data_IF_304845880009
#
_entry.id   IF_304845880009
#
_cell.length_a   1.000
_cell.length_b   1.000
_cell.length_c   1.000
_cell.angle_alpha   90.00
_cell.angle_beta   90.00
_cell.angle_gamma   90.00
#
_symmetry.space_group_name_H-M   'P 1'
#
loop_
_entity.id
_entity.type
_entity.pdbx_description
1 polymer ?
#
# COMPACT_ATOMS: atom_id res chain seq x y z
N UNK A 1 6.23 -17.03 16.66
CA UNK A 1 5.60 -16.81 15.28
C UNK A 1 4.15 -17.87 14.76
N UNK A 2 3.18 -17.36 14.47
CA UNK A 2 1.78 -18.25 13.79
C UNK A 2 0.55 -18.10 14.98
N UNK A 3 0.90 -17.55 15.89
CA UNK A 3 -0.39 -17.31 16.77
C UNK A 3 -1.82 -16.69 16.16
N UNK A 4 -1.45 -15.68 15.15
CA UNK A 4 -2.51 -14.73 14.89
C UNK A 4 -2.72 -15.39 13.33
N UNK A 5 -4.03 -15.66 13.25
CA UNK A 5 -4.99 -15.95 11.77
C UNK A 5 -5.08 -17.19 11.72
N UNK A 6 -4.79 -18.09 12.65
CA UNK A 6 -4.77 -19.64 12.39
C UNK A 6 -6.29 -20.51 12.93
N UNK A 7 -6.53 -20.98 12.60
CA UNK A 7 -7.55 -21.96 13.44
C UNK A 7 -7.83 -23.55 13.18
N UNK A 8 -8.01 -24.30 14.08
CA UNK A 8 -7.74 -25.48 13.56
C UNK A 8 -8.72 -26.23 12.79
N UNK A 9 -8.24 -27.03 11.40
CA UNK A 9 -8.76 -27.77 10.78
C UNK A 9 -9.93 -28.68 10.85
N UNK A 10 -11.10 -28.34 10.29
CA UNK A 10 -12.67 -29.27 11.14
C UNK A 10 -12.22 -30.19 10.61
N UNK A 11 -12.11 -30.98 9.69
CA UNK A 11 -12.28 -32.12 9.04
C UNK A 11 -10.74 -32.85 8.76
N UNK A 12 -9.74 -32.23 8.69
CA UNK A 12 -8.26 -32.86 8.24
C UNK A 12 -6.78 -32.53 9.37
N UNK A 13 -6.92 -32.97 9.73
CA UNK A 13 -4.82 -32.81 10.61
C UNK A 13 -4.56 -31.20 10.02
N UNK A 14 -4.46 -30.71 10.84
CA UNK A 14 -3.67 -29.26 10.46
C UNK A 14 -4.18 -28.11 10.99
N UNK A 15 -3.68 -27.27 10.53
CA UNK A 15 -4.35 -25.30 10.91
C UNK A 15 -4.91 -24.75 9.40
N UNK A 16 -6.18 -24.18 9.67
CA UNK A 16 -6.67 -22.88 8.33
C UNK A 16 -6.13 -21.49 8.63
N UNK A 17 -5.55 -21.12 7.83
CA UNK A 17 -5.27 -20.00 7.97
C UNK A 17 -6.63 -18.74 7.73
N UNK A 18 -7.04 -18.18 8.69
CA UNK A 18 -8.39 -17.35 9.13
C UNK A 18 -8.49 -16.08 8.75
N UNK A 19 -7.17 -15.65 7.72
CA UNK A 19 -7.11 -14.35 7.07
C UNK A 19 -8.01 -13.98 6.46
N UNK A 20 -8.85 -13.19 6.27
CA UNK A 20 -9.72 -12.19 4.97
C UNK A 20 -8.78 -13.17 3.53
N UNK A 21 -9.90 -13.84 2.87
CA UNK A 21 -9.11 -14.82 1.54
C UNK A 21 -9.09 -12.97 0.97
N UNK A 22 -9.72 -11.99 0.75
CA UNK A 22 -9.11 -10.76 0.37
C UNK A 22 -7.90 -9.80 0.55
N UNK A 23 -7.30 -10.49 1.43
CA UNK A 23 -5.82 -10.39 2.04
C UNK A 23 -4.76 -11.29 0.75
N UNK A 24 -5.50 -11.84 1.31
CA UNK A 24 -4.42 -13.32 -0.15
C UNK A 24 -5.01 -13.31 -1.41
N UNK A 25 -5.73 -12.45 -2.06
CA UNK A 25 -6.21 -12.37 -3.28
C UNK A 25 -5.86 -10.40 -3.62
N UNK A 26 -5.44 -9.63 -2.40
CA UNK A 26 -5.31 -8.56 -2.83
C UNK A 26 -4.47 -8.46 -4.31
N UNK A 27 -3.30 -8.55 -4.53
CA UNK A 27 -2.52 -8.44 -5.17
C UNK A 27 -3.24 -8.54 -6.79
N UNK A 28 -4.56 -9.34 -6.81
CA UNK A 28 -4.95 -9.42 -7.75
C UNK A 28 -6.32 -8.68 -8.41
N UNK A 29 -6.44 -7.46 -7.01
CA UNK A 29 -7.03 -6.88 -7.14
C UNK A 29 -6.73 -5.12 -7.52
N UNK A 30 -5.36 -5.07 -8.26
CA UNK A 30 -4.92 -3.64 -8.16
C UNK A 30 -5.39 -2.51 -9.21
N UNK A 31 -5.96 -1.11 -8.51
CA UNK A 31 -6.90 -0.75 -9.84
C UNK A 31 -5.27 -0.48 -11.05
N UNK A 32 -6.37 0.04 -12.06
CA UNK A 32 -5.08 0.21 -12.97
C UNK A 32 -4.91 1.99 -13.04
N UNK A 33 -3.59 2.42 -13.65
CA UNK A 33 -3.05 3.46 -13.20
C UNK A 33 -4.36 4.37 -14.05
N UNK A 34 -4.90 4.40 -14.63
CA UNK A 34 -5.84 5.37 -14.50
C UNK A 34 -6.98 5.45 -13.76
N UNK A 35 -7.55 4.90 -12.99
CA UNK A 35 -8.17 4.28 -12.03
C UNK A 35 -7.92 5.31 -10.43
N UNK A 36 -6.45 4.71 -10.33
CA UNK A 36 -5.60 5.49 -9.29
C UNK A 36 -5.34 7.14 -9.74
N UNK A 37 -5.07 7.20 -10.76
CA UNK A 37 -5.20 9.06 -11.20
C UNK A 37 -6.65 9.28 -11.10
N UNK A 38 -7.79 9.05 -11.30
CA UNK A 38 -8.90 9.35 -11.32
C UNK A 38 -9.25 9.49 -9.83
N UNK A 39 -8.66 8.68 -8.91
CA UNK A 39 -9.11 8.48 -7.69
C UNK A 39 -8.35 9.90 -6.68
N UNK A 40 -7.36 10.01 -7.03
CA UNK A 40 -6.01 10.94 -7.21
C UNK A 40 -6.41 12.21 -6.70
N UNK A 41 -7.57 12.72 -8.54
CA UNK A 41 -7.79 14.15 -8.37
C UNK A 41 -8.74 14.33 -7.91
N UNK A 42 -9.69 13.18 -6.83
CA UNK A 42 -10.31 13.88 -6.03
C UNK A 42 -10.51 13.91 -5.42
N UNK A 43 -8.94 13.90 -4.63
CA UNK A 43 -8.19 13.95 -3.33
C UNK A 43 -8.56 15.65 -3.04
N UNK A 44 -9.33 16.29 -1.85
CA UNK A 44 -9.45 17.57 -1.56
C UNK A 44 -9.16 17.77 -0.16
N UNK A 45 -8.34 17.02 0.76
CA UNK A 45 -8.03 17.17 2.18
C UNK A 45 -6.48 17.64 2.20
N UNK A 46 -5.83 17.24 3.67
CA UNK A 46 -4.87 17.77 3.12
C UNK A 46 -4.25 16.03 3.34
N UNK A 47 -3.18 15.82 2.81
CA UNK A 47 -1.94 14.75 2.71
C UNK A 47 -0.79 14.82 3.19
N UNK A 48 -0.90 13.64 3.78
CA UNK A 48 1.05 14.01 4.22
C UNK A 48 1.43 12.28 3.89
N UNK A 49 2.53 12.34 2.93
CA UNK A 49 2.94 11.06 2.27
C UNK A 49 4.21 10.96 3.33
N UNK A 50 4.80 9.95 3.26
CA UNK A 50 5.79 9.76 3.69
C UNK A 50 6.02 8.18 3.49
N UNK A 51 7.55 8.07 2.67
CA UNK A 51 8.06 7.52 1.99
C UNK A 51 9.56 6.86 2.55
N UNK A 52 10.08 5.60 2.65
CA UNK A 52 11.29 5.30 3.18
C UNK A 52 11.88 5.11 1.31
N UNK A 53 13.63 5.56 1.48
CA UNK A 53 14.13 5.32 0.29
C UNK A 53 14.76 3.90 0.01
N UNK A 54 14.89 3.12 1.27
CA UNK A 54 15.50 1.53 1.26
C UNK A 54 14.18 1.06 1.85
N UNK A 55 13.82 0.16 0.75
CA UNK A 55 12.80 -0.39 1.52
C UNK A 55 12.00 -1.25 0.42
N UNK A 56 10.86 -2.46 0.13
CA UNK A 56 10.60 -3.33 -0.89
C UNK A 56 9.95 -2.01 -1.70
N UNK A 57 10.30 -2.28 -3.07
CA UNK A 57 9.68 -1.23 -3.75
C UNK A 57 8.78 -2.08 -4.77
N UNK A 58 7.71 -1.78 -4.91
CA UNK A 58 6.93 -3.13 -5.77
C UNK A 58 5.89 -2.49 -6.64
N UNK A 59 6.29 -0.97 -6.47
CA UNK A 59 5.58 -0.03 -7.66
C UNK A 59 6.73 0.60 -8.67
N UNK A 60 6.20 0.91 -9.80
CA UNK A 60 6.60 1.08 -11.05
C UNK A 60 6.85 2.92 -10.71
N UNK A 61 8.40 3.25 -10.59
CA UNK A 61 9.04 4.49 -9.69
C UNK A 61 8.23 5.72 -10.87
N UNK A 62 8.06 5.89 -11.40
CA UNK A 62 7.06 6.69 -13.00
C UNK A 62 6.01 7.22 -12.41
N UNK A 63 4.90 6.10 -11.83
CA UNK A 63 3.95 6.30 -11.55
C UNK A 63 3.79 7.08 -9.67
N UNK A 64 4.76 6.70 -9.27
CA UNK A 64 4.48 7.39 -7.78
C UNK A 64 4.58 8.91 -8.11
N UNK A 65 5.52 9.20 -8.51
CA UNK A 65 5.60 10.74 -8.71
C UNK A 65 4.16 11.42 -9.43
N UNK A 66 3.89 10.27 -10.62
CA UNK A 66 2.93 10.87 -11.71
C UNK A 66 1.04 10.93 -10.33
N UNK A 67 0.98 9.86 -9.65
CA UNK A 67 -0.28 10.22 -8.64
C UNK A 67 0.08 10.89 -7.70
N UNK A 68 1.00 11.41 -6.83
CA UNK A 68 1.50 12.26 -6.39
C UNK A 68 1.12 13.87 -6.81
N UNK A 69 1.64 13.95 -8.31
CA UNK A 69 1.33 15.34 -8.78
C UNK A 69 -0.16 15.60 -8.87
N UNK A 70 -0.53 14.50 -9.32
CA UNK A 70 -2.70 14.38 -9.21
C UNK A 70 -3.25 14.88 -8.25
N UNK A 71 -2.70 14.40 -6.82
CA UNK A 71 -2.84 14.69 -5.55
C UNK A 71 -2.70 15.92 -5.30
N UNK A 72 -1.38 16.77 -5.27
CA UNK A 72 -0.73 18.19 -5.21
C UNK A 72 -1.78 19.20 -5.91
N UNK A 73 -2.15 19.24 -7.17
CA UNK A 73 -3.07 20.12 -8.22
C UNK A 73 -4.24 20.04 -7.37
N UNK A 74 -5.17 19.15 -6.23
CA UNK A 74 -6.44 19.36 -6.01
C UNK A 74 -6.79 19.01 -4.00
N UNK A 75 -5.35 18.50 -3.45
CA UNK A 75 -5.13 18.43 -2.03
C UNK A 75 -5.26 20.33 -2.10
N UNK A 76 -6.00 20.00 -0.40
CA UNK A 76 -5.66 21.55 0.77
C UNK A 76 -4.34 21.22 0.15
N UNK A 77 -3.19 20.50 0.92
CA UNK A 77 -1.79 20.75 1.05
C UNK A 77 -1.03 19.19 0.70
N UNK A 78 0.06 18.89 0.50
CA UNK A 78 0.88 17.85 0.03
C UNK A 78 1.87 18.17 0.80
N UNK A 79 2.52 17.14 1.95
CA UNK A 79 3.82 17.45 2.99
C UNK A 79 4.08 16.01 2.52
N UNK A 80 5.47 16.03 2.12
CA UNK A 80 6.02 14.63 0.87
C UNK A 80 7.53 14.41 2.51
N UNK A 81 7.49 13.52 2.75
CA UNK A 81 8.42 13.01 3.90
C UNK A 81 9.29 11.83 3.12
N UNK A 82 11.07 12.00 2.93
CA UNK A 82 11.34 10.71 2.81
C UNK A 82 12.19 10.59 3.73
N UNK A 83 12.55 9.29 3.97
CA UNK A 83 13.70 8.50 4.89
C UNK A 83 14.49 8.03 4.77
N UNK A 84 15.62 8.01 4.58
CA UNK A 84 16.77 7.07 3.80
C UNK A 84 17.00 6.14 5.93
N UNK A 85 16.79 4.71 5.42
CA UNK A 85 17.69 4.08 6.43
C UNK A 85 19.18 3.94 6.92
N UNK A 86 19.67 4.82 7.72
CA UNK A 86 21.03 4.88 8.40
C UNK A 86 21.80 3.60 9.25
N UNK A 87 20.61 2.10 9.39
CA UNK A 87 20.92 1.53 10.70
C UNK A 87 21.81 -0.17 9.85
N UNK A 88 22.28 -0.02 8.62
CA UNK A 88 23.32 -0.95 8.02
C UNK A 88 25.04 0.06 8.03
N UNK A 89 25.63 0.22 8.67
CA UNK A 89 27.06 0.55 9.25
C UNK A 89 27.65 0.19 10.56
#
# INVERSE_FOLDING_TARGET
MLRRGMKPAAHQTGYLFTRDPRLKTAAMGFMTIDQVLELASRIKCEVMNIRANSGLQFDNPEYYDLVLEAIEKQAKKLERHFFEEYWLR
#
